data_IF_021467049236
#
_entry.id   IF_021467049236
#
_cell.length_a   1.000
_cell.length_b   1.000
_cell.length_c   1.000
_cell.angle_alpha   90.00
_cell.angle_beta   90.00
_cell.angle_gamma   90.00
#
_symmetry.space_group_name_H-M   'P 1'
#
loop_
_entity.id
_entity.type
_entity.pdbx_description
1 polymer ?
#
# COMPACT_ATOMS: atom_id res chain seq x y z
N UNK A 1 -22.00 -16.96 -1.99
CA UNK A 1 -21.40 -15.63 -0.47
C UNK A 1 -20.43 -16.58 -0.20
N UNK A 2 -19.72 -17.73 -0.60
CA UNK A 2 -18.23 -18.28 -0.30
C UNK A 2 -17.80 -17.91 -1.71
N UNK A 3 -17.87 -17.73 -2.69
CA UNK A 3 -17.19 -17.29 -4.38
C UNK A 3 -16.74 -16.33 -4.25
N UNK A 4 -17.91 -15.49 -3.69
CA UNK A 4 -17.76 -14.22 -3.51
C UNK A 4 -16.14 -13.50 -2.38
N UNK A 5 -16.17 -14.15 -1.64
CA UNK A 5 -15.49 -13.78 -0.48
C UNK A 5 -13.95 -14.36 -0.93
N UNK A 6 -14.11 -15.38 -1.82
CA UNK A 6 -12.75 -16.10 -2.40
C UNK A 6 -12.34 -15.05 -3.16
N UNK A 7 -13.60 -14.36 -4.20
CA UNK A 7 -12.61 -13.57 -5.14
C UNK A 7 -12.07 -12.27 -4.16
N UNK A 8 -12.71 -11.77 -3.17
CA UNK A 8 -11.92 -10.65 -2.27
C UNK A 8 -10.55 -11.32 -1.63
N UNK A 9 -10.46 -12.21 -0.70
CA UNK A 9 -9.22 -13.16 -0.73
C UNK A 9 -8.84 -13.23 -1.60
N UNK A 10 -8.43 -13.37 -3.01
CA UNK A 10 -7.80 -13.56 -3.88
C UNK A 10 -7.18 -12.36 -4.66
N UNK A 11 -7.88 -11.39 -4.38
CA UNK A 11 -7.86 -9.88 -4.74
C UNK A 11 -6.63 -8.53 -3.52
N UNK A 12 -7.22 -9.27 -2.59
CA UNK A 12 -6.56 -8.62 -1.34
C UNK A 12 -5.14 -9.46 -1.34
N UNK A 13 -4.89 -10.80 -1.58
CA UNK A 13 -3.47 -11.47 -1.94
C UNK A 13 -2.92 -10.93 -3.07
N UNK A 14 -3.54 -10.45 -4.12
CA UNK A 14 -2.54 -9.58 -5.06
C UNK A 14 -2.48 -7.85 -4.69
N UNK A 15 -3.22 -7.58 -3.80
CA UNK A 15 -2.95 -6.06 -3.42
C UNK A 15 -2.03 -5.74 -2.20
N UNK A 16 -1.72 -7.42 -1.27
CA UNK A 16 -1.34 -7.52 0.03
C UNK A 16 0.21 -7.68 -0.56
N UNK A 17 0.12 -9.26 -0.93
CA UNK A 17 1.85 -9.36 -1.96
C UNK A 17 2.29 -7.96 -2.61
N UNK A 18 1.71 -7.50 -3.16
CA UNK A 18 1.97 -5.94 -3.69
C UNK A 18 2.16 -4.72 -2.45
N UNK A 19 1.74 -5.02 -1.32
CA UNK A 19 1.82 -4.15 0.08
C UNK A 19 2.81 -4.88 1.07
N UNK A 20 3.48 -6.24 0.78
CA UNK A 20 4.26 -6.74 1.02
C UNK A 20 5.37 -6.82 0.41
N UNK A 21 5.60 -6.74 -0.30
CA UNK A 21 6.53 -6.70 -1.33
C UNK A 21 7.07 -4.98 -1.64
N UNK A 22 5.45 -4.32 -1.34
CA UNK A 22 6.32 -2.70 -1.34
C UNK A 22 6.35 -2.50 -0.17
N UNK A 23 6.40 -2.88 1.53
CA UNK A 23 6.89 -3.12 2.12
C UNK A 23 8.80 -3.53 2.27
N UNK A 24 9.17 -4.68 1.32
CA UNK A 24 10.20 -5.28 1.75
C UNK A 24 11.07 -4.88 0.53
N UNK A 25 10.58 -4.26 -0.74
CA UNK A 25 10.84 -3.64 -1.56
C UNK A 25 11.03 -2.26 -1.48
N UNK A 26 10.09 -1.86 -0.78
CA UNK A 26 9.87 -0.25 -0.22
C UNK A 26 11.23 -0.17 1.37
N UNK A 27 11.73 -1.00 2.16
CA UNK A 27 12.68 -1.94 3.02
C UNK A 27 13.71 -1.59 2.28
N UNK A 28 14.21 -1.93 0.49
CA UNK A 28 15.38 -2.11 0.45
C UNK A 28 15.50 -1.05 -0.79
N UNK A 29 14.60 -0.33 -1.00
CA UNK A 29 14.69 1.00 -1.88
C UNK A 29 14.91 2.16 -0.85
N UNK A 30 13.92 2.03 0.42
CA UNK A 30 14.62 3.13 1.67
C UNK A 30 16.10 2.64 1.78
N UNK A 31 16.33 1.31 2.26
CA UNK A 31 17.83 1.44 2.48
C UNK A 31 18.79 1.95 1.81
N UNK A 32 18.56 1.28 0.85
CA UNK A 32 19.14 1.82 -0.51
C UNK A 32 19.44 3.08 -1.03
N UNK A 33 18.52 4.00 -0.77
CA UNK A 33 18.24 5.89 -0.98
C UNK A 33 19.11 6.33 0.07
N UNK A 34 18.52 6.02 1.37
CA UNK A 34 19.67 6.16 2.38
C UNK A 34 21.18 6.32 2.61
N UNK A 35 21.55 5.26 2.15
CA UNK A 35 22.56 4.45 2.64
C UNK A 35 23.87 5.52 0.84
N UNK A 36 23.04 5.81 0.05
CA UNK A 36 23.34 6.50 -0.83
C UNK A 36 23.97 8.35 -0.71
N UNK A 37 23.02 8.54 0.38
CA UNK A 37 23.22 10.23 0.56
C UNK A 37 23.70 10.42 1.92
N UNK A 38 23.62 9.75 2.97
CA UNK A 38 23.56 9.77 4.43
C UNK A 38 24.55 8.85 5.04
N UNK A 39 25.57 9.65 6.13
CA UNK A 39 26.74 9.15 6.50
C UNK A 39 26.21 7.43 6.99
N UNK A 40 26.59 6.67 6.75
CA UNK A 40 26.28 5.35 7.40
C UNK A 40 26.54 5.53 9.21
N UNK A 41 27.47 6.10 9.77
CA UNK A 41 26.88 6.71 11.14
C UNK A 41 26.13 7.25 12.18
N UNK A 42 25.20 7.70 10.96
CA UNK A 42 23.70 8.58 11.64
C UNK A 42 22.73 7.73 11.50
N UNK A 43 23.10 6.43 10.83
CA UNK A 43 22.07 5.38 10.19
C UNK A 43 22.33 4.26 11.46
N UNK A 44 20.85 4.50 12.51
CA UNK A 44 20.84 3.32 13.57
C UNK A 44 20.43 1.74 12.95
N UNK A 45 21.65 0.76 13.59
CA UNK A 45 21.39 -0.38 13.40
C UNK A 45 19.74 -0.90 13.84
N UNK A 46 19.24 -0.37 14.38
CA UNK A 46 17.93 -0.73 14.56
C UNK A 46 17.04 -0.08 13.59
N UNK A 47 16.73 -1.02 12.84
CA UNK A 47 15.24 -0.89 12.04
C UNK A 47 14.06 0.16 12.01
N UNK A 48 14.10 1.12 13.71
CA UNK A 48 12.91 1.64 13.78
C UNK A 48 13.61 3.45 13.55
N UNK A 49 15.07 3.55 13.93
CA UNK A 49 15.56 4.62 13.68
C UNK A 49 15.65 5.61 12.18
N UNK A 50 14.86 5.13 11.61
CA UNK A 50 15.03 5.86 10.00
C UNK A 50 13.51 6.36 10.10
N UNK A 51 13.09 7.00 11.39
CA UNK A 51 12.25 8.33 11.77
C UNK A 51 12.95 9.29 12.46
N UNK A 52 13.83 8.98 13.36
CA UNK A 52 14.67 9.85 14.12
C UNK A 52 15.67 10.15 13.25
N UNK A 53 15.93 9.86 11.79
CA UNK A 53 17.19 11.01 11.12
C UNK A 53 16.84 11.95 10.51
N UNK A 54 17.44 13.07 11.08
CA UNK A 54 17.14 14.18 11.02
C UNK A 54 17.49 14.10 9.27
N UNK A 55 16.74 14.81 8.17
CA UNK A 55 17.31 14.36 7.11
C UNK A 55 17.59 16.27 7.05
N UNK A 56 17.48 17.01 7.62
CA UNK A 56 17.68 18.36 7.35
C UNK A 56 18.72 18.73 7.71
N UNK A 57 19.43 18.24 8.86
CA UNK A 57 20.98 18.68 9.11
C UNK A 57 22.22 18.23 8.29
N UNK A 58 22.77 18.88 7.77
CA UNK A 58 23.65 19.31 6.74
C UNK A 58 25.03 18.28 6.92
N UNK A 59 24.95 18.03 8.79
CA UNK A 59 26.10 17.23 9.00
C UNK A 59 26.04 15.69 9.08
N UNK A 60 24.81 15.33 8.33
CA UNK A 60 24.25 14.12 8.56
C UNK A 60 24.29 13.42 7.20
N UNK A 61 24.95 14.41 5.62
CA UNK A 61 24.65 14.09 4.73
C UNK A 61 26.06 14.03 4.12
N UNK A 62 26.54 12.85 2.73
CA UNK A 62 27.64 12.54 2.19
C UNK A 62 28.09 13.64 1.66
N UNK A 63 29.30 14.29 1.57
CA UNK A 63 29.67 15.00 0.77
C UNK A 63 28.99 14.24 -0.80
N UNK A 64 29.53 15.42 -1.82
CA UNK A 64 29.09 14.92 -2.90
C UNK A 64 29.95 13.68 -4.07
N UNK A 65 31.09 13.61 -3.32
CA UNK A 65 31.86 12.84 -4.39
C UNK A 65 32.14 11.45 -3.80
N UNK A 66 30.74 11.50 -2.36
CA UNK A 66 30.74 10.20 -1.96
C UNK A 66 29.23 9.30 -2.17
N UNK A 67 28.90 10.43 -2.75
CA UNK A 67 26.77 9.90 -2.32
C UNK A 67 26.80 9.13 -4.21
N UNK A 68 26.33 7.93 -3.67
CA UNK A 68 26.53 6.71 -5.00
C UNK A 68 24.94 7.65 -5.61
N UNK A 69 25.28 8.30 -6.70
CA UNK A 69 24.05 8.70 -7.42
C UNK A 69 23.84 7.22 -8.78
N UNK A 70 24.53 6.22 -8.56
CA UNK A 70 24.32 5.18 -9.50
C UNK A 70 24.87 4.60 -10.78
N UNK A 71 25.70 3.65 -10.75
CA UNK A 71 26.37 3.28 -12.14
C UNK A 71 26.07 3.46 -13.26
N UNK A 72 24.63 2.94 -13.85
CA UNK A 72 24.09 3.27 -15.15
C UNK A 72 24.05 5.33 -15.51
N UNK A 73 24.07 5.91 -14.80
CA UNK A 73 24.46 7.29 -14.66
C UNK A 73 25.75 7.48 -14.62
N UNK A 74 26.48 7.29 -13.85
CA UNK A 74 28.07 7.13 -13.76
C UNK A 74 28.62 7.23 -15.75
N UNK A 75 28.23 5.87 -16.27
CA UNK A 75 28.37 5.38 -17.68
C UNK A 75 28.05 6.35 -18.56
N UNK A 76 26.76 6.93 -18.74
CA UNK A 76 26.34 7.46 -19.63
C UNK A 76 27.30 8.96 -19.22
N UNK A 77 27.12 9.92 -18.07
CA UNK A 77 28.13 10.94 -17.43
C UNK A 77 29.24 10.95 -18.26
N UNK A 78 29.55 9.98 -18.34
CA UNK A 78 31.23 9.67 -19.00
C UNK A 78 30.80 9.43 -20.67
N UNK A 79 29.91 9.19 -21.01
CA UNK A 79 29.90 9.08 -22.21
C UNK A 79 29.43 10.46 -22.98
N UNK A 80 28.84 11.13 -22.25
CA UNK A 80 28.15 12.48 -22.21
C UNK A 80 29.58 13.99 -22.50
N UNK A 81 30.62 13.50 -22.04
CA UNK A 81 31.62 14.63 -21.83
C UNK A 81 31.33 15.43 -21.48
N UNK A 82 30.79 15.84 -20.18
CA UNK A 82 30.36 17.10 -19.99
C UNK A 82 31.51 18.11 -19.12
N UNK A 83 31.17 19.07 -19.27
CA UNK A 83 32.16 19.67 -18.36
C UNK A 83 31.70 20.01 -16.84
N UNK A 84 32.58 20.43 -16.09
CA UNK A 84 33.25 20.12 -14.80
C UNK A 84 32.20 20.70 -14.10
N UNK A 85 31.89 22.23 -14.44
CA UNK A 85 30.55 22.47 -13.85
C UNK A 85 29.23 22.27 -14.17
N UNK A 86 29.14 21.55 -15.67
CA UNK A 86 27.68 20.41 -15.70
C UNK A 86 27.73 19.19 -14.79
N UNK A 87 28.91 18.84 -14.87
CA UNK A 87 28.74 17.42 -14.14
C UNK A 87 28.11 17.97 -12.81
N UNK A 88 29.21 18.65 -11.86
CA UNK A 88 28.68 19.09 -10.81
C UNK A 88 26.91 19.42 -10.45
N UNK A 89 26.49 20.38 -11.18
CA UNK A 89 25.25 20.86 -11.67
C UNK A 89 24.34 19.54 -11.66
N UNK A 90 24.85 18.49 -12.29
CA UNK A 90 23.95 17.08 -12.81
C UNK A 90 24.02 16.34 -11.24
N UNK A 91 25.21 16.27 -10.52
CA UNK A 91 25.56 15.49 -9.40
C UNK A 91 24.40 16.13 -8.12
N UNK A 92 24.30 17.63 -7.86
CA UNK A 92 23.74 18.43 -7.21
C UNK A 92 22.00 18.13 -6.90
N UNK A 93 22.06 17.37 -8.55
CA UNK A 93 20.77 17.35 -8.71
C UNK A 93 19.71 16.52 -8.53
N UNK A 94 20.80 15.39 -8.59
CA UNK A 94 21.08 13.61 -8.47
C UNK A 94 21.13 13.70 -6.80
N UNK A 95 21.66 14.23 -6.13
CA UNK A 95 21.44 14.53 -4.62
C UNK A 95 19.81 15.04 -3.79
N UNK A 96 20.08 15.94 -4.58
CA UNK A 96 18.29 17.04 -4.49
C UNK A 96 17.48 15.81 -4.64
N UNK A 97 17.34 15.18 -5.45
CA UNK A 97 16.11 13.77 -6.12
C UNK A 97 16.11 13.10 -4.57
N UNK A 98 17.27 12.73 -4.74
CA UNK A 98 17.30 11.33 -3.95
C UNK A 98 16.99 11.56 -2.37
N UNK A 99 17.45 12.71 -1.83
CA UNK A 99 17.05 13.89 -0.30
C UNK A 99 15.33 13.67 -0.55
N UNK A 100 15.27 14.27 -1.52
CA UNK A 100 13.28 14.66 -1.45
C UNK A 100 13.00 13.47 -1.76
N UNK A 101 13.32 12.13 -2.66
CA UNK A 101 12.78 10.92 -2.33
C UNK A 101 12.72 10.17 -1.06
N UNK A 102 13.90 10.09 -0.23
CA UNK A 102 14.12 10.07 1.18
C UNK A 102 13.16 10.79 2.22
N UNK A 103 12.91 12.12 1.87
CA UNK A 103 11.79 12.57 2.63
C UNK A 103 10.29 12.03 2.55
N UNK A 104 10.19 12.28 1.20
CA UNK A 104 9.01 11.97 0.74
C UNK A 104 8.65 10.53 1.38
N UNK A 105 9.36 9.25 1.36
CA UNK A 105 9.22 7.93 2.28
C UNK A 105 8.97 8.31 3.48
N UNK A 106 9.95 8.73 4.21
CA UNK A 106 9.59 9.12 5.74
C UNK A 106 8.59 10.12 5.95
N UNK A 107 7.93 11.27 5.54
CA UNK A 107 6.21 11.47 5.29
C UNK A 107 5.48 10.81 5.53
N UNK A 108 5.32 9.36 4.25
CA UNK A 108 4.40 8.82 4.02
C UNK A 108 4.26 7.49 4.80
N UNK A 109 5.47 7.50 5.79
CA UNK A 109 5.21 6.35 6.55
C UNK A 109 4.52 6.81 7.97
N UNK A 110 3.53 6.23 8.32
CA UNK A 110 2.95 6.46 9.45
C UNK A 110 3.78 6.64 11.26
N UNK A 111 3.36 7.07 11.78
CA UNK A 111 4.35 7.32 12.86
C UNK A 111 4.09 6.23 14.09
N UNK A 112 3.00 5.57 13.65
CA UNK A 112 2.97 4.43 14.79
C UNK A 112 3.62 2.79 14.01
N UNK A 113 4.31 3.03 13.42
CA UNK A 113 5.79 2.09 13.19
C UNK A 113 5.60 0.71 13.90
N UNK A 114 6.15 1.28 15.14
CA UNK A 114 5.88 0.08 16.38
C UNK A 114 4.57 -0.65 16.14
N UNK A 115 3.73 -0.02 15.76
CA UNK A 115 2.22 -1.45 16.02
C UNK A 115 2.30 -2.32 14.64
N UNK A 116 2.74 -1.37 13.66
CA UNK A 116 2.96 -2.40 12.54
C UNK A 116 4.24 -3.27 12.56
N UNK A 117 4.92 -3.36 13.40
CA UNK A 117 6.13 -4.21 13.68
C UNK A 117 6.05 -5.40 14.25
N UNK A 118 4.56 -5.37 15.21
CA UNK A 118 3.61 -6.40 15.91
C UNK A 118 2.93 -7.28 14.77
N UNK A 119 2.95 -6.89 13.24
CA UNK A 119 2.39 -7.35 12.35
C UNK A 119 3.55 -8.72 12.24
N UNK A 120 4.82 -8.59 12.36
CA UNK A 120 5.48 -9.62 12.44
C UNK A 120 5.12 -10.94 12.89
N UNK A 121 4.69 -10.85 14.03
CA UNK A 121 4.25 -12.04 14.82
C UNK A 121 2.87 -13.01 13.89
N UNK A 122 2.55 -12.45 12.88
CA UNK A 122 1.71 -12.96 12.52
C UNK A 122 2.03 -13.62 10.91
N UNK A 123 3.43 -13.25 10.50
CA UNK A 123 3.90 -14.07 9.75
C UNK A 123 4.49 -15.44 9.62
N UNK A 124 4.22 -16.44 8.26
CA UNK A 124 4.20 -17.75 8.55
C UNK A 124 5.44 -18.21 9.59
N UNK A 125 6.69 -17.66 9.40
CA UNK A 125 7.77 -18.27 10.65
C UNK A 125 7.59 -17.81 12.03
N UNK A 126 6.85 -16.33 12.24
CA UNK A 126 6.85 -16.47 13.57
C UNK A 126 5.49 -17.22 14.52
N UNK A 127 4.42 -17.67 13.39
CA UNK A 127 3.40 -18.28 13.75
C UNK A 127 3.76 -19.96 14.00
N UNK A 128 4.77 -20.26 13.14
CA UNK A 128 5.19 -21.50 12.91
C UNK A 128 5.86 -22.00 13.82
N UNK A 129 6.83 -21.10 14.69
CA UNK A 129 7.80 -20.82 15.66
C UNK A 129 6.70 -21.85 16.84
N UNK A 130 7.68 -22.51 18.11
CA UNK A 130 7.64 -22.76 19.02
C UNK A 130 7.46 -21.95 19.91
N UNK A 131 8.43 -20.45 19.70
CA UNK A 131 8.59 -19.93 20.83
C UNK A 131 8.08 -18.89 19.92
N UNK A 132 6.66 -18.70 20.72
CA UNK A 132 5.80 -17.49 20.02
C UNK A 132 5.97 -16.05 21.38
N UNK A 133 5.83 -15.10 20.86
CA UNK A 133 5.13 -14.06 21.42
C UNK A 133 3.70 -13.88 21.66
N UNK A 134 3.33 -14.14 23.93
CA UNK A 134 2.13 -14.17 23.85
C UNK A 134 1.36 -12.87 23.27
N UNK A 135 -0.21 -13.35 22.89
CA UNK A 135 -0.99 -12.55 22.11
C UNK A 135 -1.27 -11.54 22.86
N UNK A 136 -1.45 -11.69 24.25
CA UNK A 136 -1.56 -10.22 25.06
C UNK A 136 -0.26 -9.12 24.83
N UNK A 137 1.11 -9.39 24.28
CA UNK A 137 2.08 -8.55 24.41
C UNK A 137 1.81 -7.77 22.88
N UNK A 138 0.60 -8.65 21.75
CA UNK A 138 0.74 -8.11 20.64
C UNK A 138 0.15 -6.38 20.53
N UNK A 139 0.84 -5.41 19.97
CA UNK A 139 0.21 -4.25 20.04
C UNK A 139 -1.16 -4.34 19.19
N UNK A 140 -1.46 -4.88 17.89
CA UNK A 140 -2.82 -5.06 17.38
C UNK A 140 -3.67 -5.76 17.83
N UNK A 141 -3.33 -6.53 18.89
CA UNK A 141 -4.40 -7.60 19.46
C UNK A 141 -5.93 -6.14 19.80
N UNK A 142 -5.43 -4.76 20.10
CA UNK A 142 -6.68 -3.99 20.25
C UNK A 142 -8.03 -3.86 19.35
N UNK A 143 -7.47 -4.35 17.95
CA UNK A 143 -8.71 -4.06 16.73
C UNK A 143 -9.02 -5.38 16.18
N UNK A 144 -8.57 -6.22 17.48
CA UNK A 144 -9.50 -7.60 17.34
C UNK A 144 -10.90 -7.40 18.39
N UNK A 145 -11.90 -7.32 17.70
CA UNK A 145 -13.51 -7.37 18.10
C UNK A 145 -14.41 -8.64 18.27
N UNK A 146 -13.63 -9.96 18.36
CA UNK A 146 -14.40 -11.31 18.55
C UNK A 146 -13.60 -11.47 19.93
N UNK A 147 -14.00 -13.62 19.84
CA UNK A 147 -13.22 -14.06 21.42
C UNK A 147 -12.04 -14.63 21.83
N UNK A 148 -11.52 -13.27 22.45
CA UNK A 148 -9.56 -13.38 22.92
C UNK A 148 -9.20 -14.78 23.35
N UNK A 149 -10.10 -15.32 23.67
CA UNK A 149 -9.80 -17.21 24.40
C UNK A 149 -9.61 -18.05 22.79
N UNK A 150 -10.84 -17.91 22.39
CA UNK A 150 -10.88 -18.95 21.39
C UNK A 150 -9.55 -18.36 20.17
N UNK A 151 -9.31 -16.90 20.11
CA UNK A 151 -8.12 -16.15 19.56
C UNK A 151 -6.95 -16.96 19.34
N UNK A 152 -6.38 -17.02 20.98
CA UNK A 152 -4.74 -17.48 21.70
C UNK A 152 -4.99 -18.77 21.45
N UNK A 153 -6.02 -19.86 21.32
CA UNK A 153 -5.90 -21.16 21.36
C UNK A 153 -5.97 -20.96 19.98
N UNK A 154 -6.40 -21.10 18.59
CA UNK A 154 -6.15 -20.87 17.52
C UNK A 154 -4.71 -19.93 17.04
N UNK A 155 -4.30 -19.25 17.93
CA UNK A 155 -2.94 -18.56 17.68
C UNK A 155 -1.98 -19.73 18.30
N UNK A 156 -2.37 -20.40 18.89
CA UNK A 156 -0.61 -21.36 18.86
C UNK A 156 -0.84 -22.89 18.30
N UNK A 157 -2.11 -23.06 17.99
CA UNK A 157 -2.07 -24.40 17.35
C UNK A 157 -1.96 -24.60 15.91
N UNK A 158 -1.54 -23.35 15.07
CA UNK A 158 -0.97 -23.92 13.34
C UNK A 158 0.52 -24.62 13.58
N UNK A 159 1.34 -24.06 14.63
CA UNK A 159 3.00 -25.11 15.09
C UNK A 159 2.91 -26.12 14.64
N UNK A 160 1.72 -27.09 15.28
CA UNK A 160 1.36 -28.55 14.88
C UNK A 160 0.93 -28.97 13.98
N UNK A 161 0.78 -28.16 12.57
CA UNK A 161 0.36 -28.73 11.15
C UNK A 161 1.60 -28.61 10.64
N UNK A 162 1.69 -29.38 9.63
CA UNK A 162 2.49 -29.20 8.16
C UNK A 162 1.62 -28.23 7.38
N UNK A 163 2.10 -26.90 6.83
CA UNK A 163 1.73 -26.19 5.43
C UNK A 163 2.66 -26.25 4.84
N UNK A 164 1.80 -26.15 3.12
CA UNK A 164 2.38 -26.19 2.13
C UNK A 164 3.37 -25.04 1.77
N UNK A 165 2.17 -23.46 2.00
CA UNK A 165 2.56 -22.36 2.26
C UNK A 165 3.94 -21.57 2.91
N UNK A 166 4.04 -22.75 4.24
CA UNK A 166 5.05 -22.32 5.34
C UNK A 166 6.17 -21.60 4.66
N UNK A 167 6.71 -22.14 3.85
CA UNK A 167 7.85 -21.51 3.25
C UNK A 167 7.90 -20.84 2.13
N UNK A 168 6.63 -20.14 1.68
CA UNK A 168 6.01 -19.14 0.32
C UNK A 168 6.69 -17.95 1.23
N UNK A 169 7.22 -17.22 0.02
CA UNK A 169 7.41 -15.73 0.47
C UNK A 169 6.08 -14.74 0.19
N UNK A 170 4.99 -15.41 0.04
CA UNK A 170 3.72 -14.54 0.06
C UNK A 170 3.21 -14.97 1.58
N UNK A 171 2.75 -14.57 2.36
CA UNK A 171 2.09 -14.89 3.76
C UNK A 171 0.80 -14.86 3.57
N UNK A 172 -0.04 -14.11 2.63
CA UNK A 172 -1.33 -14.61 2.41
C UNK A 172 -1.97 -15.51 1.54
N UNK A 173 -1.05 -16.20 1.18
CA UNK A 173 -1.47 -17.72 0.29
C UNK A 173 -1.25 -18.40 1.80
N UNK A 174 -0.50 -18.49 2.66
CA UNK A 174 -0.31 -19.47 3.35
C UNK A 174 -1.83 -18.96 4.44
N UNK A 175 -1.86 -17.48 4.78
CA UNK A 175 -3.32 -17.24 5.49
C UNK A 175 -4.44 -17.99 4.87
N UNK A 176 -4.66 -17.96 3.73
CA UNK A 176 -5.59 -18.42 2.83
C UNK A 176 -5.61 -19.50 3.27
N UNK A 177 -4.52 -20.56 2.80
CA UNK A 177 -4.36 -21.96 2.91
C UNK A 177 -5.36 -22.67 4.52
N UNK A 178 -4.31 -21.47 5.63
CA UNK A 178 -5.27 -21.71 7.23
C UNK A 178 -6.65 -21.62 7.27
N UNK A 179 -7.17 -20.62 6.72
CA UNK A 179 -8.51 -20.16 6.42
C UNK A 179 -9.18 -21.84 6.17
N UNK A 180 -8.95 -21.92 5.20
CA UNK A 180 -9.17 -23.11 4.31
C UNK A 180 -9.39 -24.51 5.07
N UNK A 181 -8.46 -25.02 6.22
CA UNK A 181 -8.29 -25.90 6.34
C UNK A 181 -9.46 -26.13 7.43
N UNK A 182 -9.90 -27.49 7.50
CA UNK A 182 -11.20 -28.51 7.76
C UNK A 182 -10.80 -28.87 8.26
N UNK A 183 -11.27 -29.69 9.62
CA UNK A 183 -11.30 -30.94 10.83
C UNK A 183 -12.15 -31.74 9.56
N UNK A 184 -12.10 -33.32 10.50
CA UNK A 184 -12.94 -34.08 10.15
C UNK A 184 -14.27 -33.95 9.97
N UNK A 185 -14.84 -33.18 11.07
CA UNK A 185 -16.39 -32.91 11.07
C UNK A 185 -16.61 -31.56 9.77
N UNK A 186 -15.53 -31.35 9.07
CA UNK A 186 -15.49 -30.02 7.95
C UNK A 186 -15.99 -28.37 8.62
N UNK A 187 -15.64 -28.50 9.99
CA UNK A 187 -15.77 -27.06 10.71
C UNK A 187 -14.12 -26.71 10.78
N UNK A 188 -13.92 -25.14 10.45
CA UNK A 188 -12.85 -24.22 10.07
C UNK A 188 -12.16 -24.75 11.59
N UNK A 189 -10.82 -25.12 11.91
CA UNK A 189 -10.27 -24.97 12.85
C UNK A 189 -9.36 -23.52 13.36
N UNK A 190 -9.36 -22.51 12.45
CA UNK A 190 -8.59 -21.44 12.92
C UNK A 190 -8.91 -20.03 12.00
N UNK A 191 -10.42 -20.00 11.65
CA UNK A 191 -11.06 -19.30 10.91
C UNK A 191 -10.82 -17.76 11.55
N UNK A 192 -10.88 -17.49 12.95
CA UNK A 192 -11.01 -16.14 13.83
C UNK A 192 -9.46 -15.96 13.76
N UNK A 193 -8.45 -16.33 13.65
CA UNK A 193 -6.83 -16.17 13.47
C UNK A 193 -6.63 -15.83 11.95
N UNK A 194 -7.08 -16.58 11.42
CA UNK A 194 -6.86 -16.19 9.78
C UNK A 194 -7.79 -15.36 9.19
N UNK A 195 -9.06 -14.60 9.46
CA UNK A 195 -9.75 -13.85 9.34
C UNK A 195 -9.20 -12.32 10.08
N UNK A 196 -8.47 -12.21 11.22
CA UNK A 196 -7.71 -11.44 12.18
C UNK A 196 -6.48 -11.04 11.12
N UNK A 197 -6.00 -12.09 10.66
CA UNK A 197 -4.67 -11.90 10.02
C UNK A 197 -4.72 -11.47 8.54
N UNK A 198 -5.40 -11.81 7.58
CA UNK A 198 -6.21 -11.41 6.52
C UNK A 198 -6.69 -9.88 6.45
N UNK A 199 -7.42 -9.44 7.61
CA UNK A 199 -8.16 -8.29 7.81
C UNK A 199 -6.67 -7.23 8.22
N UNK A 200 -5.87 -8.13 8.55
CA UNK A 200 -4.15 -6.69 9.20
C UNK A 200 -3.40 -6.56 8.24
N UNK A 201 -3.47 -7.54 6.80
CA UNK A 201 -2.79 -7.55 5.99
C UNK A 201 -3.63 -6.58 5.06
N UNK A 202 -5.04 -6.66 4.86
CA UNK A 202 -5.64 -6.40 3.92
C UNK A 202 -5.84 -4.83 4.56
N UNK A 203 -5.03 -3.69 5.60
CA UNK A 203 -5.11 -2.90 6.23
C UNK A 203 -4.19 -1.94 5.06
N UNK A 204 -4.67 -0.65 4.70
CA UNK A 204 -3.61 0.11 3.66
C UNK A 204 -2.70 1.22 4.96
N UNK A 205 -1.52 0.32 4.93
CA UNK A 205 -0.23 0.86 5.72
C UNK A 205 0.50 2.59 5.32
N UNK A 206 -0.27 2.70 4.32
CA UNK A 206 -0.02 4.29 3.79
C UNK A 206 -0.95 4.96 3.14
N UNK A 207 -0.66 6.17 2.55
CA UNK A 207 -1.65 6.97 2.00
C UNK A 207 -1.34 6.63 0.61
N UNK A 208 -0.52 5.95 0.01
CA UNK A 208 0.10 6.01 -1.42
C UNK A 208 -1.13 5.34 -1.99
N UNK A 209 -2.00 4.43 -1.72
CA UNK A 209 -3.42 3.90 -2.07
C UNK A 209 -4.51 5.23 -2.27
N UNK A 210 -4.13 6.15 -1.40
CA UNK A 210 -5.03 7.24 -1.68
C UNK A 210 -4.80 8.26 -2.44
N UNK A 211 -3.08 8.27 -2.77
CA UNK A 211 -2.47 9.05 -3.52
C UNK A 211 -2.33 8.78 -4.68
N UNK A 212 -2.73 7.38 -5.42
CA UNK A 212 -2.79 6.71 -6.68
C UNK A 212 -4.44 6.82 -6.96
N UNK A 213 -5.21 6.66 -6.06
CA UNK A 213 -6.81 7.44 -6.56
C UNK A 213 -6.94 8.77 -6.99
N UNK A 214 -5.71 9.76 -6.12
CA UNK A 214 -5.97 11.17 -6.65
C UNK A 214 -5.26 11.43 -8.03
N UNK A 215 -4.60 10.34 -7.65
CA UNK A 215 -3.49 10.87 -9.43
C UNK A 215 -4.64 9.95 -10.95
N UNK A 216 -5.30 8.96 -10.25
CA UNK A 216 -6.48 8.66 -11.37
C UNK A 216 -7.29 9.65 -11.43
N UNK A 217 -8.04 10.09 -10.54
CA UNK A 217 -8.55 11.44 -10.36
C UNK A 217 -8.47 12.51 -10.78
N UNK A 218 -6.96 12.85 -11.39
CA UNK A 218 -6.71 13.75 -11.85
C UNK A 218 -6.65 14.12 -13.57
N UNK A 219 -6.22 12.76 -13.80
CA UNK A 219 -6.09 12.03 -15.20
C UNK A 219 -7.97 12.25 -15.97
N UNK A 220 -9.12 12.04 -14.78
CA UNK A 220 -10.10 12.15 -15.39
C UNK A 220 -10.76 13.59 -15.20
N UNK A 221 -10.46 14.68 -14.12
CA UNK A 221 -10.66 15.91 -13.90
C UNK A 221 -9.68 16.46 -14.90
N UNK A 222 -9.67 16.40 -16.10
CA UNK A 222 -8.76 17.19 -16.59
C UNK A 222 -8.78 19.11 -16.45
N UNK A 223 -8.11 20.08 -16.98
CA UNK A 223 -8.42 21.08 -16.79
C UNK A 223 -9.69 21.61 -17.37
N UNK A 224 -9.95 21.10 -18.69
CA UNK A 224 -11.02 21.22 -19.21
C UNK A 224 -12.36 20.62 -18.94
N UNK A 225 -12.02 19.30 -18.01
CA UNK A 225 -13.37 18.50 -17.56
C UNK A 225 -13.68 18.75 -16.15
N UNK A 226 -13.41 19.46 -15.52
CA UNK A 226 -13.41 20.02 -13.82
C UNK A 226 -14.33 20.25 -13.00
N UNK A 227 -15.92 20.60 -13.97
CA UNK A 227 -16.83 20.75 -13.33
C UNK A 227 -17.97 19.19 -13.12
N UNK A 228 -17.11 17.67 -13.67
CA UNK A 228 -17.74 16.67 -13.22
C UNK A 228 -18.31 16.47 -11.81
N UNK A 229 -19.86 16.11 -11.42
CA UNK A 229 -20.58 15.46 -10.68
C UNK A 229 -19.44 14.64 -9.77
N UNK A 230 -19.81 14.45 -8.43
CA UNK A 230 -19.10 13.23 -7.94
C UNK A 230 -19.69 11.94 -7.97
N UNK A 231 -21.14 11.80 -8.47
CA UNK A 231 -21.66 9.94 -8.61
C UNK A 231 -20.68 10.11 -10.54
N UNK A 232 -20.63 10.77 -11.11
CA UNK A 232 -20.01 10.89 -12.38
C UNK A 232 -18.99 10.29 -11.93
N UNK A 233 -18.29 11.12 -11.54
CA UNK A 233 -16.48 10.80 -11.27
C UNK A 233 -16.27 9.67 -10.26
N UNK A 234 -16.70 9.16 -9.26
CA UNK A 234 -17.17 8.09 -8.95
C UNK A 234 -17.60 7.10 -9.45
N UNK A 235 -18.36 6.78 -10.79
CA UNK A 235 -18.68 5.81 -11.57
C UNK A 235 -17.23 5.56 -12.61
N UNK A 236 -16.81 6.29 -13.23
CA UNK A 236 -15.99 6.32 -13.95
C UNK A 236 -14.30 5.44 -13.32
N UNK A 237 -14.29 6.18 -11.67
CA UNK A 237 -13.09 5.98 -11.36
C UNK A 237 -13.53 4.28 -11.19
N UNK A 238 -14.48 3.62 -10.24
CA UNK A 238 -15.26 2.32 -10.08
C UNK A 238 -14.72 1.71 -11.55
N UNK A 239 -14.89 1.87 -12.34
CA UNK A 239 -14.81 1.31 -13.65
C UNK A 239 -13.42 1.11 -14.00
N UNK A 240 -12.52 2.57 -14.49
CA UNK A 240 -11.35 2.08 -14.25
C UNK A 240 -10.48 1.48 -13.34
N UNK A 241 -10.97 1.06 -12.02
CA UNK A 241 -10.12 0.61 -11.35
C UNK A 241 -10.73 -1.07 -11.08
N UNK A 242 -12.17 -1.33 -11.47
CA UNK A 242 -12.47 -2.80 -11.80
C UNK A 242 -11.92 -3.17 -12.91
N UNK A 243 -11.69 -2.26 -14.24
CA UNK A 243 -10.88 -3.00 -15.54
C UNK A 243 -9.40 -3.28 -15.23
N UNK A 244 -8.98 -2.52 -14.64
CA UNK A 244 -7.23 -2.26 -13.80
C UNK A 244 -7.54 -4.18 -13.22
N UNK A 245 -8.18 -3.93 -11.91
CA UNK A 245 -8.21 -5.25 -11.33
C UNK A 245 -8.44 -6.43 -12.09
N UNK A 246 -9.20 -6.20 -12.90
CA UNK A 246 -9.21 -7.68 -14.05
C UNK A 246 -8.17 -8.07 -14.94
N UNK A 247 -7.33 -6.35 -15.07
CA UNK A 247 -6.11 -6.74 -16.02
C UNK A 247 -6.82 -6.54 -17.36
N UNK A 248 -8.02 -6.45 -17.70
CA UNK A 248 -8.59 -6.12 -19.04
C UNK A 248 -8.59 -4.91 -19.62
N UNK A 249 -8.25 -5.17 -20.74
CA UNK A 249 -8.32 -3.37 -21.25
C UNK A 249 -10.00 -3.49 -21.82
N UNK A 250 -10.29 -1.82 -21.51
CA UNK A 250 -11.61 -1.14 -22.28
C UNK A 250 -12.18 -1.81 -23.34
N UNK A 251 -11.25 -2.04 -24.51
CA UNK A 251 -11.76 -3.05 -25.70
C UNK A 251 -12.06 -4.70 -25.35
N UNK A 252 -11.56 -5.28 -24.41
CA UNK A 252 -11.93 -6.67 -24.29
C UNK A 252 -13.05 -6.44 -23.31
N UNK A 253 -13.27 -5.69 -23.10
CA UNK A 253 -13.93 -5.66 -21.58
C UNK A 253 -15.80 -5.91 -22.12
N UNK A 254 -16.11 -7.64 -22.32
CA UNK A 254 -17.84 -8.12 -22.86
C UNK A 254 -18.25 -7.73 -21.43
N UNK A 255 -19.49 -6.97 -21.71
CA UNK A 255 -20.71 -6.81 -20.45
C UNK A 255 -21.38 -7.62 -20.47
N UNK A 256 -21.85 -8.07 -19.19
CA UNK A 256 -22.60 -8.99 -18.94
C UNK A 256 -24.25 -9.12 -19.55
N UNK A 257 -24.90 -10.01 -20.15
CA UNK A 257 -26.08 -9.98 -20.30
C UNK A 257 -27.40 -9.10 -19.32
N UNK A 258 -26.74 -9.47 -17.82
CA UNK A 258 -27.84 -8.98 -16.81
C UNK A 258 -27.42 -7.29 -16.68
N UNK A 259 -26.27 -6.72 -17.07
CA UNK A 259 -25.98 -5.05 -17.14
C UNK A 259 -26.19 -4.66 -18.29
N UNK A 260 -26.32 -5.31 -19.26
CA UNK A 260 -27.06 -4.87 -20.91
C UNK A 260 -28.61 -4.84 -20.46
N UNK A 261 -29.38 -5.49 -19.87
CA UNK A 261 -30.51 -5.07 -19.57
C UNK A 261 -30.76 -4.08 -18.36
N UNK A 262 -29.77 -3.94 -17.84
CA UNK A 262 -30.17 -2.36 -16.78
C UNK A 262 -29.72 -0.46 -17.96
N UNK A 263 -29.34 -1.44 -18.98
CA UNK A 263 -29.65 0.17 -20.46
C UNK A 263 -30.85 0.40 -21.17
N UNK A 264 -31.76 0.20 -19.72
CA UNK A 264 -33.37 0.42 -20.53
C UNK A 264 -33.34 2.02 -19.99
N UNK A 265 -34.63 2.63 -21.23
CA UNK A 265 -34.96 4.10 -20.78
C UNK A 265 -35.41 4.56 -19.21
N UNK A 266 -35.76 3.81 -18.36
CA UNK A 266 -36.25 3.93 -16.91
C UNK A 266 -35.29 4.09 -16.33
N UNK A 267 -34.23 2.88 -16.72
CA UNK A 267 -33.40 3.52 -15.50
C UNK A 267 -32.17 4.18 -15.85
N UNK A 268 -31.41 4.38 -17.22
CA UNK A 268 -31.39 5.62 -17.41
C UNK A 268 -31.89 7.33 -17.34
N UNK A 269 -32.55 7.33 -17.44
CA UNK A 269 -33.91 8.58 -17.97
C UNK A 269 -34.53 8.52 -16.93
N UNK A 270 -34.94 7.88 -16.18
CA UNK A 270 -35.88 7.85 -14.58
C UNK A 270 -35.58 9.01 -13.84
N UNK A 271 -35.93 9.95 -13.64
CA UNK A 271 -35.68 10.92 -12.85
C UNK A 271 -35.86 10.36 -11.59
N UNK A 272 -34.85 10.07 -10.72
CA UNK A 272 -33.94 10.01 -9.44
C UNK A 272 -34.35 11.35 -8.71
N UNK A 273 -35.37 11.30 -7.75
CA UNK A 273 -35.40 12.68 -6.72
C UNK A 273 -33.76 12.05 -6.02
N UNK A 274 -33.07 13.02 -6.38
CA UNK A 274 -31.85 13.10 -5.72
C UNK A 274 -32.14 14.18 -4.22
N UNK A 275 -32.04 13.60 -3.09
CA UNK A 275 -32.11 14.20 -2.42
C UNK A 275 -30.89 14.59 -2.39
N UNK A 276 -30.90 16.56 -2.05
CA UNK A 276 -29.99 17.31 -1.93
C UNK A 276 -29.57 16.76 -0.31
N UNK A 277 -28.24 16.20 0.01
CA UNK A 277 -27.85 16.89 0.89
C UNK A 277 -26.74 17.80 0.77
N UNK A 278 -27.39 18.74 1.17
CA UNK A 278 -26.62 20.60 1.52
C UNK A 278 -25.65 20.41 2.47
N UNK A 279 -24.71 20.24 1.42
CA UNK A 279 -23.26 20.85 2.16
C UNK A 279 -23.00 22.43 1.92
N UNK A 280 -22.89 23.15 2.44
CA UNK A 280 -22.58 24.76 2.08
C UNK A 280 -21.77 25.25 1.60
N UNK A 281 -21.66 25.21 0.37
CA UNK A 281 -20.95 25.62 -0.96
C UNK A 281 -20.38 27.08 0.14
N UNK A 282 -19.02 27.75 0.64
CA UNK A 282 -18.44 28.38 1.11
C UNK A 282 -17.68 29.01 -0.16
N UNK A 283 -18.44 29.85 -1.02
CA UNK A 283 -18.05 30.41 -2.33
C UNK A 283 -17.18 31.96 -1.49
N UNK A 284 -15.76 31.54 -1.69
CA UNK A 284 -14.69 32.22 -1.17
C UNK A 284 -14.57 33.20 -2.84
N UNK A 285 -15.47 34.31 -2.56
CA UNK A 285 -15.63 35.29 -3.57
C UNK A 285 -14.25 36.49 -3.37
N UNK A 286 -13.15 36.27 -3.81
CA UNK A 286 -12.32 37.28 -3.35
C UNK A 286 -12.03 38.22 -5.32
N UNK A 287 -12.89 38.92 -5.30
CA UNK A 287 -12.42 39.74 -6.78
C UNK A 287 -11.27 40.03 -6.71
N UNK A 288 -10.35 39.53 -7.55
CA UNK A 288 -9.04 40.38 -8.37
C UNK A 288 -9.59 40.55 -9.91
N UNK A 289 -9.44 41.81 -9.71
CA UNK A 289 -10.22 43.05 -11.20
C UNK A 289 -9.17 42.48 -11.82
N UNK A 290 -8.93 42.57 -13.05
CA UNK A 290 -8.06 43.15 -14.18
C UNK A 290 -6.85 43.86 -13.89
N UNK A 291 -5.56 44.17 -14.17
CA UNK A 291 -4.77 44.60 -15.01
C UNK A 291 -4.01 43.53 -16.04
#
# INVERSE_FOLDING_TARGET
>A
LVIARFEWAVAASASITLVAAAAAYGRQIINSAFYRVINPSYIPAAREGFLEVNLEDSATHLLLSAVDIGVKLNIEMAAFKLNADQERDVELICRDFIFEAARQVQFRLPPNIQLWNSMKSFSPESVLSQVKVPLQDVPLLKLFKGDLGLLDTQYRSPCLLPWKNANNKDEVLFWVEVLDFTDASGESCFKEIADFALSLLAMPLSNVDVERVFSHMNVVKSRYRNRMKNPMLSGILHVRYGLKFRGVCCRDFQLTAKVLQLFNSKNMYGSAEVEAADFPDELDTSDDNCV
#
